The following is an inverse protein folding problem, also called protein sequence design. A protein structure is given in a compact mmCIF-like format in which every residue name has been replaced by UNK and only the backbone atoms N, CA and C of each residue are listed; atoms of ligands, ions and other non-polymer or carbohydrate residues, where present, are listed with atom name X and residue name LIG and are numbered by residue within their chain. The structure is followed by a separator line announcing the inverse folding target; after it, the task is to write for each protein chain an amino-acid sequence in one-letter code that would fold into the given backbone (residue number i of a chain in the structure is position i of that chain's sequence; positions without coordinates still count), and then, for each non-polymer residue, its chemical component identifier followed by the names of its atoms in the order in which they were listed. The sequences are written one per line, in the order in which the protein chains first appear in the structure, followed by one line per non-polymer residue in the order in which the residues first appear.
data_IF_637234168725
#
_entry.id   IF_637234168725
#
_cell.length_a   1.000
_cell.length_b   1.000
_cell.length_c   1.000
_cell.angle_alpha   90.00
_cell.angle_beta   90.00
_cell.angle_gamma   90.00
#
_symmetry.space_group_name_H-M   'P 1'
#
loop_
_entity.id
_entity.type
_entity.pdbx_description
1 polymer ?
#
# COMPACT_ATOMS: atom_id res chain seq x y z
N UNK A 1 6.54 31.61 0.92
CA UNK A 1 7.00 30.19 0.52
C UNK A 1 5.87 28.88 0.42
N UNK A 2 5.17 28.13 -0.13
CA UNK A 2 4.73 27.30 0.25
C UNK A 2 5.24 26.14 0.64
N UNK A 3 5.06 25.57 2.01
CA UNK A 3 5.35 24.36 2.66
C UNK A 3 4.96 23.30 1.97
N UNK A 4 5.41 22.12 1.84
CA UNK A 4 5.29 20.90 1.46
C UNK A 4 5.06 20.05 2.84
N UNK A 5 4.37 19.20 2.69
CA UNK A 5 4.33 18.18 3.91
C UNK A 5 3.58 16.49 3.39
N UNK A 6 4.49 15.97 4.23
CA UNK A 6 4.46 14.57 3.85
C UNK A 6 3.43 13.71 4.94
N UNK A 7 2.31 12.67 4.70
CA UNK A 7 1.93 11.60 5.78
C UNK A 7 2.75 10.24 5.53
N UNK A 8 3.06 9.73 6.54
CA UNK A 8 3.35 8.23 6.15
C UNK A 8 2.73 7.40 7.40
N UNK A 9 2.80 6.04 6.96
CA UNK A 9 2.45 5.14 7.63
C UNK A 9 3.50 4.68 9.16
N UNK A 10 3.11 3.41 9.65
CA UNK A 10 4.06 3.15 11.29
C UNK A 10 5.60 2.69 10.68
N UNK A 11 5.42 2.52 9.44
CA UNK A 11 6.67 1.55 8.66
C UNK A 11 7.62 2.96 7.80
N UNK A 12 7.22 4.28 7.90
CA UNK A 12 7.39 5.02 7.12
C UNK A 12 7.33 5.23 5.58
N UNK A 13 6.17 4.52 5.10
CA UNK A 13 5.61 4.86 3.47
C UNK A 13 4.96 5.56 3.58
N UNK A 14 5.44 6.65 2.53
CA UNK A 14 4.49 7.68 2.23
C UNK A 14 3.19 7.34 1.24
N UNK A 15 2.04 7.97 2.19
CA UNK A 15 0.57 7.64 1.51
C UNK A 15 -0.07 9.00 1.67
N UNK A 16 1.03 10.40 1.65
CA UNK A 16 0.19 11.71 1.24
C UNK A 16 0.85 12.62 1.28
N UNK A 17 0.70 13.74 0.25
CA UNK A 17 1.38 14.59 0.00
C UNK A 17 1.09 15.77 0.34
N UNK A 18 1.06 17.13 1.02
CA UNK A 18 0.05 18.11 0.86
C UNK A 18 0.84 19.73 0.93
N UNK A 19 0.09 20.27 1.02
CA UNK A 19 0.91 21.73 0.87
C UNK A 19 -0.11 22.48 1.85
N UNK A 20 0.52 23.72 2.22
CA UNK A 20 0.15 24.84 3.08
C UNK A 20 -1.48 25.56 2.82
N UNK A 21 -0.94 25.26 1.48
CA UNK A 21 -1.89 26.00 0.52
C UNK A 21 -3.56 25.48 1.02
N UNK A 22 -3.22 24.09 1.18
CA UNK A 22 -4.83 22.84 1.37
C UNK A 22 -4.68 22.39 2.73
N UNK A 23 -3.93 22.28 3.39
CA UNK A 23 -3.86 21.71 4.96
C UNK A 23 -4.02 22.47 5.88
N UNK A 24 -5.38 22.56 6.89
CA UNK A 24 -6.11 23.12 7.38
C UNK A 24 -5.25 22.61 9.00
N UNK A 25 -5.05 20.96 9.13
CA UNK A 25 -4.60 20.77 10.26
C UNK A 25 -3.04 19.64 10.13
N UNK A 26 -2.12 19.70 10.57
CA UNK A 26 -1.14 19.22 10.41
C UNK A 26 -1.06 18.40 11.56
N UNK A 27 -1.72 17.66 12.04
CA UNK A 27 -1.53 16.40 12.91
C UNK A 27 -1.01 14.98 11.63
N UNK A 28 0.07 14.64 12.24
CA UNK A 28 0.48 13.65 11.72
C UNK A 28 1.25 13.55 10.41
N UNK A 29 1.61 15.09 9.88
CA UNK A 29 2.14 15.09 9.30
C UNK A 29 3.63 16.06 9.42
N UNK A 30 4.74 15.75 8.26
CA UNK A 30 5.93 15.87 8.52
C UNK A 30 6.72 17.35 7.49
N UNK A 31 6.62 18.03 7.68
CA UNK A 31 7.51 19.27 6.84
C UNK A 31 8.40 18.71 6.12
N UNK A 32 8.80 18.61 4.95
CA UNK A 32 9.72 18.13 4.19
C UNK A 32 10.46 19.24 3.05
N UNK A 33 10.03 20.46 3.02
CA UNK A 33 10.34 21.30 2.36
C UNK A 33 9.60 22.65 2.21
N UNK A 34 9.62 23.59 1.30
CA UNK A 34 9.31 24.87 1.02
C UNK A 34 9.83 25.48 -0.32
N UNK A 35 8.59 26.18 -0.72
CA UNK A 35 9.30 26.84 -2.12
C UNK A 35 8.17 27.54 -3.24
N UNK A 36 8.25 27.53 -4.06
CA UNK A 36 7.18 28.15 -4.89
C UNK A 36 6.54 27.77 -6.09
N UNK A 37 5.73 27.75 -7.08
CA UNK A 37 5.07 27.30 -7.99
C UNK A 37 4.31 26.25 -7.77
N UNK A 38 3.41 25.17 -8.59
CA UNK A 38 2.38 24.74 -8.80
C UNK A 38 3.11 23.37 -8.08
N UNK A 39 4.58 23.09 -8.55
CA UNK A 39 5.06 21.88 -8.42
C UNK A 39 5.08 21.72 -6.34
N UNK A 40 4.89 22.77 -5.65
CA UNK A 40 5.18 22.95 -4.15
C UNK A 40 3.19 22.69 -3.66
N UNK A 41 2.67 24.16 -4.36
CA UNK A 41 1.29 23.79 -4.49
C UNK A 41 0.42 22.65 -4.74
N UNK A 42 0.35 21.95 -5.83
CA UNK A 42 -0.37 20.92 -5.44
C UNK A 42 0.87 19.42 -5.35
N UNK A 43 1.73 19.62 -4.08
CA UNK A 43 2.42 18.61 -4.07
C UNK A 43 1.97 16.80 -4.25
N UNK A 44 0.61 16.71 -3.29
CA UNK A 44 0.39 15.33 -4.16
C UNK A 44 0.53 14.82 -5.82
N UNK A 45 0.24 15.17 -6.83
CA UNK A 45 0.84 15.21 -7.87
C UNK A 45 2.29 15.52 -8.69
N UNK A 46 2.48 16.62 -8.07
CA UNK A 46 3.76 17.77 -8.68
C UNK A 46 4.82 17.41 -8.00
N UNK A 47 4.96 17.26 -6.94
CA UNK A 47 6.09 17.18 -6.15
C UNK A 47 7.17 16.14 -6.75
N UNK A 48 6.45 14.89 -6.25
CA UNK A 48 7.73 13.69 -6.85
C UNK A 48 7.89 13.69 -8.42
N UNK A 49 8.52 12.51 -8.70
CA UNK A 49 8.43 12.07 -10.44
C UNK A 49 7.73 10.71 -10.43
N UNK A 50 7.67 10.00 -9.63
CA UNK A 50 6.73 8.58 -9.24
C UNK A 50 5.34 8.49 -8.58
N UNK A 51 4.46 8.27 -8.98
CA UNK A 51 3.13 8.30 -8.13
C UNK A 51 4.00 7.24 -6.70
N UNK A 52 3.11 7.25 -5.58
CA UNK A 52 3.03 6.87 -4.40
C UNK A 52 3.12 5.48 -3.95
N UNK A 53 2.21 5.05 -5.31
CA UNK A 53 2.51 3.52 -5.04
C UNK A 53 2.96 2.96 -6.48
N UNK A 54 3.37 1.53 -6.50
CA UNK A 54 3.30 0.84 -7.87
C UNK A 54 2.10 0.21 -7.94
N UNK A 55 1.32 -0.34 -9.40
CA UNK A 55 0.69 -0.79 -9.87
C UNK A 55 0.03 -2.35 -8.98
N UNK A 56 1.46 -2.61 -8.31
CA UNK A 56 1.02 -3.89 -7.68
C UNK A 56 0.79 -3.38 -6.06
N UNK A 57 0.84 -1.87 -5.95
CA UNK A 57 0.28 -1.64 -4.65
C UNK A 57 1.25 -1.30 -3.62
N UNK A 58 2.38 -1.70 -3.81
CA UNK A 58 4.10 -1.12 -3.28
C UNK A 58 4.15 0.17 -2.84
N UNK A 59 4.51 0.84 -2.00
CA UNK A 59 4.90 1.64 -1.77
C UNK A 59 6.42 2.41 -2.75
N UNK A 60 6.58 3.67 -3.03
CA UNK A 60 7.82 4.05 -4.16
C UNK A 60 8.37 4.68 -2.87
N UNK A 61 7.75 5.57 -1.99
CA UNK A 61 8.44 6.32 -1.31
C UNK A 61 8.66 5.83 0.18
N UNK A 62 10.00 6.45 1.27
CA UNK A 62 10.17 6.45 2.74
C UNK A 62 10.41 7.58 3.11
N UNK A 63 9.21 8.01 3.80
CA UNK A 63 9.55 9.02 4.60
C UNK A 63 10.81 8.69 5.75
N UNK A 64 11.82 9.90 5.98
CA UNK A 64 13.30 9.42 7.00
C UNK A 64 13.19 10.81 7.55
N UNK A 65 13.00 10.89 8.54
CA UNK A 65 12.47 11.96 9.46
C UNK A 65 11.69 13.44 8.69
N UNK A 66 12.70 14.12 7.75
CA UNK A 66 11.94 15.30 7.30
C UNK A 66 11.95 15.07 5.82
N UNK A 67 12.94 14.23 5.18
CA UNK A 67 13.49 13.73 3.94
C UNK A 67 12.37 12.53 3.02
N UNK A 68 12.05 12.76 2.23
CA UNK A 68 11.59 11.52 1.08
C UNK A 68 12.75 11.02 0.41
N UNK A 69 12.84 9.62 0.70
CA UNK A 69 13.84 8.54 -0.80
C UNK A 69 12.61 7.20 -1.38
N UNK A 70 13.78 7.29 -2.64
CA UNK A 70 12.61 6.10 -3.20
C UNK A 70 13.07 4.72 -2.02
N UNK A 71 11.59 3.62 -2.03
CA UNK A 71 11.96 2.48 -1.47
C UNK A 71 12.83 1.40 -2.27
N UNK A 72 13.29 0.93 -1.34
CA UNK A 72 14.42 -0.05 -1.60
C UNK A 72 13.64 -1.07 -2.62
N UNK A 73 14.42 -2.47 -3.80
CA UNK A 73 13.49 -3.76 -3.94
C UNK A 73 13.46 -4.32 -2.76
N UNK A 74 14.46 -4.35 -1.67
CA UNK A 74 14.34 -5.47 -0.41
C UNK A 74 12.76 -4.67 0.55
N UNK A 75 12.98 -3.68 0.45
CA UNK A 75 11.62 -2.79 1.49
C UNK A 75 10.02 -3.22 0.06
N UNK A 76 10.07 -3.01 -0.86
CA UNK A 76 8.71 -3.64 -1.30
C UNK A 76 8.55 -5.18 -1.84
N UNK A 77 9.63 -5.54 -1.80
CA UNK A 77 9.46 -7.28 -1.34
C UNK A 77 9.04 -7.72 0.14
N UNK A 78 9.46 -7.22 1.26
CA UNK A 78 9.31 -6.85 2.78
C UNK A 78 7.22 -6.47 2.34
N UNK A 79 7.06 -5.37 2.09
CA UNK A 79 5.90 -5.16 2.09
C UNK A 79 4.71 -6.16 1.29
N UNK A 80 4.97 -6.17 -0.17
CA UNK A 80 4.38 -7.09 -0.85
C UNK A 80 3.73 -8.12 -0.33
N UNK A 81 4.94 -9.08 0.51
CA UNK A 81 5.18 -10.33 1.48
C UNK A 81 3.86 -10.36 2.80
N UNK A 82 3.42 -8.81 3.00
CA UNK A 82 2.61 -8.37 3.67
C UNK A 82 0.99 -8.40 3.41
N UNK A 83 0.96 -8.14 1.98
CA UNK A 83 -0.22 -8.32 1.31
C UNK A 83 -1.36 -9.40 1.79
N UNK A 84 -2.50 -9.88 2.35
CA UNK A 84 -3.06 -10.65 2.19
C UNK A 84 -3.22 -11.43 1.01
N UNK A 85 -3.18 -12.88 1.20
CA UNK A 85 -3.31 -13.71 0.29
C UNK A 85 -4.32 -13.67 -0.54
N UNK A 86 -4.17 -13.65 -2.22
CA UNK A 86 -5.70 -13.98 -2.77
C UNK A 86 -6.85 -14.52 -2.41
N UNK A 87 -7.98 -14.20 -2.48
CA UNK A 87 -9.34 -14.84 -1.88
C UNK A 87 -9.00 -16.20 -3.34
N UNK A 88 -9.08 -17.55 -3.00
CA UNK A 88 -9.27 -18.32 -3.93
C UNK A 88 -10.32 -18.44 -5.40
N UNK A 89 -9.66 -18.31 -6.12
CA UNK A 89 -10.37 -18.48 -7.44
C UNK A 89 -11.75 -19.21 -7.15
N UNK A 90 -12.54 -18.79 -7.97
CA UNK A 90 -13.80 -19.28 -8.36
C UNK A 90 -13.91 -20.98 -8.35
N UNK A 91 -12.74 -21.42 -9.47
CA UNK A 91 -12.10 -22.55 -9.93
C UNK A 91 -11.96 -23.58 -7.98
N UNK A 92 -10.67 -22.85 -7.88
CA UNK A 92 -10.32 -23.70 -6.80
C UNK A 92 -11.45 -23.55 -5.35
N UNK A 93 -12.67 -22.73 -5.40
CA UNK A 93 -13.41 -22.83 -4.55
C UNK A 93 -14.38 -23.84 -5.21
N UNK A 94 -14.74 -24.04 -5.95
CA UNK A 94 -15.42 -25.56 -6.48
C UNK A 94 -14.55 -26.48 -6.63
N UNK A 95 -13.10 -26.59 -6.67
CA UNK A 95 -12.65 -28.16 -6.32
C UNK A 95 -12.88 -28.20 -4.80
N UNK A 96 -12.47 -27.27 -4.09
CA UNK A 96 -12.52 -27.23 -2.54
C UNK A 96 -14.25 -27.96 -2.19
N UNK A 97 -15.51 -27.43 -2.78
CA UNK A 97 -16.86 -27.72 -2.99
C UNK A 97 -16.79 -29.47 -3.07
N UNK A 98 -16.26 -29.61 -4.55
CA UNK A 98 -16.33 -30.95 -4.86
C UNK A 98 -15.47 -32.29 -3.76
N UNK A 99 -14.13 -31.54 -3.55
CA UNK A 99 -13.79 -32.59 -2.40
C UNK A 99 -14.24 -32.71 -1.11
N UNK A 100 -15.16 -31.85 -0.42
CA UNK A 100 -15.64 -31.76 0.66
C UNK A 100 -16.90 -32.34 0.23
N UNK A 101 -17.92 -32.21 -0.87
CA UNK A 101 -18.94 -33.77 -1.55
C UNK A 101 -17.78 -34.81 -0.98
N UNK A 102 -17.37 -35.11 -1.85
CA UNK A 102 -16.84 -36.40 -1.86
C UNK A 102 -16.61 -37.11 -1.30
N UNK A 103 -16.31 -36.20 0.44
CA UNK A 103 -15.62 -36.86 1.16
C UNK A 103 -16.65 -37.31 2.31
N UNK A 104 -18.13 -36.66 1.95
CA UNK A 104 -19.11 -36.53 2.65
C UNK A 104 -20.31 -37.63 2.43
N UNK A 105 -20.04 -38.42 0.86
CA UNK A 105 -20.32 -39.29 0.64
C UNK A 105 -20.04 -40.75 0.74
N UNK A 106 -17.75 -41.06 0.88
CA UNK A 106 -17.61 -41.66 1.33
C UNK A 106 -17.28 -41.88 2.41
N UNK A 107 -17.78 -40.91 3.73
CA UNK A 107 -18.55 -41.06 5.55
C UNK A 107 -19.69 -41.89 5.15
N UNK A 108 -20.64 -41.18 4.38
CA UNK A 108 -21.85 -41.95 4.29
C UNK A 108 -22.09 -43.75 3.85
N UNK A 109 -20.95 -44.16 2.95
CA UNK A 109 -20.88 -45.27 2.05
C UNK A 109 -20.16 -45.93 2.80
N UNK A 110 -19.39 -46.04 4.20
CA UNK A 110 -19.28 -46.10 5.25
C UNK A 110 -17.61 -47.51 4.35
N UNK A 111 -17.26 -46.42 3.59
CA UNK A 111 -15.62 -47.14 2.92
C UNK A 111 -14.71 -46.39 3.70
N UNK A 112 -14.33 -47.18 4.71
CA UNK A 112 -13.15 -47.40 5.20
C UNK A 112 -12.24 -48.23 4.48
N UNK A 113 -11.00 -47.28 3.79
CA UNK A 113 -9.98 -48.16 3.59
C UNK A 113 -9.25 -48.85 4.20
#
# INVERSE_FOLDING_TARGET
MIQVYAKADTAGRVEELGSSIFLTDLTGWVQIDEGEGDRYAHAQGNYLEKPLMDADGTHNYILYGSTIREATAAEKEAEKASFPDPEPSREEQLEAQVAALQSQVEALLGVSE
#
